data_IF_197074271948
#
_entry.id   IF_197074271948
#
_cell.length_a   1.000
_cell.length_b   1.000
_cell.length_c   1.000
_cell.angle_alpha   90.00
_cell.angle_beta   90.00
_cell.angle_gamma   90.00
#
_symmetry.space_group_name_H-M   'P 1'
#
loop_
_entity.id
_entity.type
_entity.pdbx_description
1 polymer ?
#
# COMPACT_ATOMS: atom_id res chain seq x y z
N UNK A 1 8.98 7.57 -35.31
CA UNK A 1 8.11 7.65 -34.46
C UNK A 1 8.07 6.23 -33.71
N UNK A 2 8.86 4.82 -33.73
CA UNK A 2 8.64 3.43 -33.22
C UNK A 2 9.54 4.22 -31.88
N UNK A 3 10.95 4.39 -31.76
CA UNK A 3 12.21 4.47 -30.63
C UNK A 3 11.47 5.58 -29.51
N UNK A 4 10.52 6.31 -29.68
CA UNK A 4 10.03 7.36 -28.64
C UNK A 4 8.91 6.77 -27.74
N UNK A 5 8.07 5.86 -28.36
CA UNK A 5 7.13 5.06 -28.11
C UNK A 5 7.52 3.78 -26.98
N UNK A 6 9.13 3.30 -27.61
CA UNK A 6 10.07 2.11 -26.84
C UNK A 6 10.49 2.69 -25.66
N UNK A 7 11.20 4.20 -25.58
CA UNK A 7 11.47 4.58 -24.57
C UNK A 7 10.18 5.25 -23.35
N UNK A 8 9.18 5.50 -23.28
CA UNK A 8 8.14 5.86 -22.58
C UNK A 8 7.62 5.13 -21.84
N UNK A 9 8.17 3.12 -21.98
CA UNK A 9 7.35 2.60 -21.57
C UNK A 9 8.75 1.44 -20.18
N UNK A 10 9.94 2.24 -20.53
CA UNK A 10 10.52 1.02 -19.58
C UNK A 10 10.43 1.21 -18.22
N UNK A 11 10.56 2.41 -17.67
CA UNK A 11 10.22 2.57 -16.34
C UNK A 11 8.82 2.20 -16.09
N UNK A 12 8.05 2.73 -16.18
CA UNK A 12 6.41 1.54 -15.80
C UNK A 12 6.59 0.00 -16.30
N UNK A 13 7.08 -0.34 -16.77
CA UNK A 13 7.37 -1.83 -16.87
C UNK A 13 8.47 -2.77 -16.31
N UNK A 14 9.81 -1.29 -15.80
CA UNK A 14 10.83 -1.68 -14.93
C UNK A 14 10.01 -1.80 -13.44
N UNK A 15 8.89 -1.10 -13.11
CA UNK A 15 8.15 -1.13 -11.83
C UNK A 15 7.15 -2.23 -12.13
N UNK A 16 6.56 -2.32 -12.95
CA UNK A 16 6.05 -3.52 -12.82
C UNK A 16 6.22 -4.74 -12.40
N UNK A 17 7.43 -5.24 -12.93
CA UNK A 17 8.71 -6.29 -13.16
C UNK A 17 8.94 -6.27 -11.65
N UNK A 18 9.61 -5.24 -11.05
CA UNK A 18 9.61 -4.87 -9.92
C UNK A 18 8.53 -5.19 -8.34
N UNK A 19 7.87 -4.77 -8.54
CA UNK A 19 6.49 -5.10 -7.88
C UNK A 19 6.10 -6.97 -8.23
N UNK A 20 5.99 -7.59 -9.21
CA UNK A 20 5.93 -8.88 -9.36
C UNK A 20 7.23 -9.48 -8.49
N UNK A 21 8.68 -9.28 -9.04
CA UNK A 21 9.79 -10.12 -7.75
C UNK A 21 9.27 -9.50 -6.51
N UNK A 22 8.79 -8.61 -5.76
CA UNK A 22 8.33 -9.08 -4.89
C UNK A 22 6.97 -9.27 -4.14
N UNK A 23 6.64 -9.46 -4.96
CA UNK A 23 5.09 -10.43 -4.61
C UNK A 23 5.69 -11.73 -4.41
N UNK A 24 6.58 -12.65 -5.54
CA UNK A 24 7.22 -13.27 -4.83
C UNK A 24 8.21 -13.67 -4.22
N UNK A 25 8.85 -12.93 -3.68
CA UNK A 25 9.49 -12.72 -2.23
C UNK A 25 8.86 -13.03 -1.36
N UNK A 26 7.79 -11.83 -1.06
CA UNK A 26 6.98 -11.99 0.08
C UNK A 26 5.97 -13.16 -0.02
N UNK A 27 5.41 -14.26 -0.86
CA UNK A 27 5.21 -15.60 -0.47
C UNK A 27 5.86 -16.12 0.30
N UNK A 28 7.62 -16.06 0.29
CA UNK A 28 8.19 -16.84 0.66
C UNK A 28 8.38 -16.18 2.21
N UNK A 29 8.54 -15.45 2.65
CA UNK A 29 7.93 -14.79 3.83
C UNK A 29 6.68 -15.51 4.40
N UNK A 30 5.60 -15.71 3.92
CA UNK A 30 4.55 -16.09 4.54
C UNK A 30 4.63 -17.77 4.62
N UNK A 31 5.56 -18.07 3.79
CA UNK A 31 6.06 -19.77 3.86
C UNK A 31 6.47 -20.49 5.02
N UNK A 32 7.09 -19.13 5.45
CA UNK A 32 8.17 -19.21 6.68
C UNK A 32 7.62 -18.76 8.26
N UNK A 33 5.96 -18.05 7.73
CA UNK A 33 6.19 -16.78 8.79
C UNK A 33 5.97 -18.14 9.57
N UNK A 34 5.94 -17.83 11.41
CA UNK A 34 5.43 -18.55 12.53
C UNK A 34 4.22 -17.26 12.85
N UNK A 35 3.08 -17.82 13.15
CA UNK A 35 1.85 -17.23 14.15
C UNK A 35 1.82 -17.60 15.40
N UNK A 36 1.24 -16.90 16.09
CA UNK A 36 0.72 -16.91 17.75
C UNK A 36 -0.36 -17.75 17.57
N UNK A 37 -0.26 -18.65 18.77
CA UNK A 37 -1.68 -19.73 19.00
C UNK A 37 -2.65 -18.41 19.53
N UNK A 38 -2.75 -17.66 20.08
CA UNK A 38 -3.56 -16.72 20.94
C UNK A 38 -3.33 -15.29 20.40
N UNK A 39 -4.38 -14.65 19.63
CA UNK A 39 -4.27 -13.46 19.47
C UNK A 39 -5.59 -13.14 20.62
N UNK A 40 -5.71 -11.76 21.17
CA UNK A 40 -6.09 -11.41 21.89
C UNK A 40 -6.68 -9.45 20.78
N UNK A 41 -7.71 -9.88 21.13
CA UNK A 41 -8.58 -8.81 20.34
C UNK A 41 -9.06 -7.20 20.90
N UNK A 42 -7.85 -6.69 21.03
CA UNK A 42 -7.63 -5.35 22.10
C UNK A 42 -7.80 -3.59 21.07
N UNK A 43 -7.81 -4.04 19.90
CA UNK A 43 -8.39 -2.48 19.16
C UNK A 43 -9.12 -3.32 18.29
N UNK A 44 -10.24 -1.89 18.16
CA UNK A 44 -11.19 -1.16 17.33
C UNK A 44 -11.00 -0.51 16.07
N UNK A 45 -11.21 -0.32 15.52
CA UNK A 45 -11.13 0.47 13.91
C UNK A 45 -12.73 0.77 13.23
N UNK A 46 -12.75 2.01 12.66
CA UNK A 46 -14.03 1.88 12.30
C UNK A 46 -13.88 2.10 10.39
N UNK A 47 -14.79 1.60 9.78
CA UNK A 47 -14.92 1.73 8.50
C UNK A 47 -15.98 1.40 8.30
N UNK A 48 -16.24 2.85 7.19
CA UNK A 48 -17.27 3.04 6.49
C UNK A 48 -18.94 3.10 7.63
N UNK A 49 -18.08 3.72 8.72
CA UNK A 49 -19.30 3.93 9.55
C UNK A 49 -19.48 2.33 10.69
N UNK A 50 -18.90 1.31 10.45
CA UNK A 50 -18.64 0.32 11.34
C UNK A 50 -17.53 0.27 12.03
N UNK A 51 -17.83 -0.59 13.32
CA UNK A 51 -16.67 -0.98 14.17
C UNK A 51 -16.30 -2.45 13.93
N UNK A 52 -15.19 -2.64 13.57
CA UNK A 52 -14.36 -3.63 13.43
C UNK A 52 -13.36 -4.12 14.43
N UNK A 53 -13.00 -5.14 14.86
CA UNK A 53 -11.72 -5.24 15.88
C UNK A 53 -10.60 -6.68 15.27
N UNK A 54 -9.54 -5.89 15.99
CA UNK A 54 -8.18 -6.96 15.69
C UNK A 54 -7.69 -6.67 17.06
N UNK A 55 -6.56 -7.26 16.70
CA UNK A 55 -5.60 -7.58 17.68
C UNK A 55 -4.50 -6.51 17.51
N UNK A 56 -3.49 -6.20 18.26
CA UNK A 56 -2.03 -5.48 17.75
C UNK A 56 -1.61 -5.44 16.93
N UNK A 57 -1.08 -7.02 16.31
CA UNK A 57 -1.09 -7.40 15.25
C UNK A 57 -1.72 -6.93 13.93
N UNK A 58 -2.75 -7.18 14.12
CA UNK A 58 -3.61 -7.00 13.17
C UNK A 58 -4.05 -5.19 12.59
N UNK A 59 -3.79 -4.40 13.76
CA UNK A 59 -3.93 -2.93 14.10
C UNK A 59 -2.37 -2.42 13.20
N UNK A 60 -1.45 -3.12 13.53
CA UNK A 60 -0.04 -2.72 12.62
C UNK A 60 0.00 -3.50 11.39
N UNK A 61 -0.49 -4.09 11.01
CA UNK A 61 -0.53 -4.47 9.77
C UNK A 61 -1.44 -3.51 8.73
N UNK A 62 -2.65 -3.30 9.29
CA UNK A 62 -3.15 -2.36 8.56
C UNK A 62 -2.70 -0.57 8.10
N UNK A 63 -1.60 -0.51 9.36
CA UNK A 63 -0.75 0.88 9.04
C UNK A 63 0.64 0.35 8.41
N UNK A 64 0.36 -0.88 8.64
CA UNK A 64 2.03 -1.31 7.34
C UNK A 64 1.27 -1.06 5.61
N UNK A 65 -0.03 -1.46 6.01
CA UNK A 65 -0.72 -1.71 4.55
C UNK A 65 -1.04 -0.60 4.03
N UNK A 66 -1.19 0.59 4.29
CA UNK A 66 -1.15 2.15 4.05
C UNK A 66 0.44 2.21 4.02
N UNK A 67 1.21 2.00 4.32
CA UNK A 67 2.55 2.49 4.43
C UNK A 67 3.08 1.97 3.11
N UNK A 68 3.04 0.55 2.47
CA UNK A 68 3.46 -0.17 1.87
C UNK A 68 2.61 0.36 0.39
N UNK A 69 1.52 0.42 0.51
CA UNK A 69 0.25 1.27 -0.55
C UNK A 69 1.33 2.80 -0.88
N UNK A 70 1.62 3.67 0.09
CA UNK A 70 2.31 4.71 -0.36
C UNK A 70 3.23 4.45 -1.07
N UNK A 71 4.14 3.54 -0.41
CA UNK A 71 5.60 3.18 -1.18
C UNK A 71 5.34 3.22 -2.59
N UNK A 72 4.43 1.97 -2.56
CA UNK A 72 4.53 1.49 -4.33
C UNK A 72 3.58 2.44 -4.74
N UNK A 73 2.76 3.40 -4.35
CA UNK A 73 2.04 4.78 -5.26
C UNK A 73 3.20 5.72 -5.52
N UNK A 74 3.71 5.88 -4.80
CA UNK A 74 5.06 6.85 -4.85
C UNK A 74 6.13 6.26 -6.43
N UNK A 75 6.62 5.05 -6.32
CA UNK A 75 7.36 4.57 -6.87
C UNK A 75 6.96 4.33 -8.35
N UNK A 76 5.42 4.19 -8.51
CA UNK A 76 4.13 3.91 -9.42
C UNK A 76 4.23 5.67 -10.60
N UNK A 77 4.41 6.45 -9.25
CA UNK A 77 4.24 7.62 -10.06
C UNK A 77 5.22 8.38 -10.40
N UNK A 78 6.39 8.06 -9.78
CA UNK A 78 7.49 8.34 -10.57
C UNK A 78 7.79 7.89 -11.56
N UNK A 79 7.38 6.55 -12.20
CA UNK A 79 8.22 5.78 -13.31
C UNK A 79 7.09 6.85 -14.69
N UNK A 80 5.67 6.56 -14.09
CA UNK A 80 4.77 7.39 -14.88
C UNK A 80 5.16 8.51 -15.15
N UNK A 81 5.54 9.71 -14.38
CA UNK A 81 6.17 10.68 -14.85
C UNK A 81 7.48 10.83 -15.31
N UNK A 82 8.05 9.92 -15.37
CA UNK A 82 9.18 10.00 -16.07
C UNK A 82 9.50 9.19 -17.53
N UNK A 83 8.27 8.64 -17.51
CA UNK A 83 7.83 7.87 -19.08
C UNK A 83 6.86 9.16 -19.52
N UNK A 84 6.53 9.78 -19.37
CA UNK A 84 5.55 11.02 -19.73
C UNK A 84 4.36 10.71 -19.94
N UNK A 85 3.43 9.45 -19.03
CA UNK A 85 2.20 9.24 -18.80
C UNK A 85 1.34 10.19 -18.02
N UNK A 86 0.25 10.00 -18.72
CA UNK A 86 -1.06 11.25 -17.83
C UNK A 86 -1.15 10.74 -16.60
N UNK A 87 -1.01 10.73 -15.43
CA UNK A 87 -1.71 10.76 -14.13
C UNK A 87 -3.24 9.51 -14.29
N UNK A 88 -3.00 8.90 -13.85
CA UNK A 88 -3.61 7.62 -13.74
C UNK A 88 -3.12 6.24 -12.76
N UNK A 89 -3.45 6.35 -11.36
CA UNK A 89 -2.83 5.69 -10.39
C UNK A 89 -3.70 4.33 -10.35
N UNK A 90 -4.68 4.44 -10.67
CA UNK A 90 -6.06 3.09 -11.18
C UNK A 90 -5.74 2.22 -12.25
N UNK A 91 -4.71 2.84 -13.39
CA UNK A 91 -4.17 1.61 -14.25
C UNK A 91 -2.93 1.12 -14.00
N UNK A 92 -2.46 1.14 -12.53
CA UNK A 92 -1.33 0.59 -11.80
C UNK A 92 -1.57 -1.19 -11.75
N UNK A 93 -1.06 -1.82 -11.56
CA UNK A 93 -1.03 -3.13 -11.53
C UNK A 93 -0.99 -3.50 -9.93
N UNK A 94 0.00 -3.08 -9.19
CA UNK A 94 0.13 -2.83 -7.69
C UNK A 94 -1.28 -2.25 -6.93
N UNK A 95 -1.76 -1.36 -7.61
CA UNK A 95 -2.83 -0.65 -6.99
C UNK A 95 -4.84 -1.72 -7.70
N UNK A 96 -4.85 -1.90 -8.22
CA UNK A 96 -5.56 -3.57 -8.54
C UNK A 96 -4.96 -4.38 -7.60
N UNK A 97 -4.16 -5.21 -7.56
CA UNK A 97 -3.55 -6.13 -6.64
C UNK A 97 -3.48 -5.98 -5.61
N UNK A 98 -2.91 -4.79 -5.08
CA UNK A 98 -2.65 -4.30 -3.71
C UNK A 98 -2.77 -5.53 -2.43
N UNK A 99 -2.02 -6.43 -2.73
CA UNK A 99 -1.31 -7.79 -1.74
C UNK A 99 -0.15 -8.15 -1.09
N UNK A 100 1.03 -6.91 -1.93
CA UNK A 100 2.22 -6.71 -1.52
C UNK A 100 2.04 -6.62 0.69
N UNK A 101 2.67 -7.43 1.04
CA UNK A 101 2.88 -7.54 2.46
C UNK A 101 1.40 -7.85 3.48
N UNK A 102 0.63 -8.81 2.35
CA UNK A 102 -0.70 -9.33 2.98
C UNK A 102 -0.33 -10.37 4.03
N UNK A 103 -0.97 -10.66 5.12
CA UNK A 103 -0.93 -12.10 5.99
C UNK A 103 -2.34 -12.27 6.44
N UNK A 104 -2.98 -13.04 6.08
CA UNK A 104 -4.17 -13.39 5.89
C UNK A 104 -4.70 -14.07 7.96
N UNK A 105 -3.42 -13.88 8.45
CA UNK A 105 -3.50 -14.30 9.91
C UNK A 105 -4.15 -13.25 10.92
N UNK A 106 -4.02 -11.73 10.49
CA UNK A 106 -4.00 -10.84 11.08
C UNK A 106 -5.28 -10.01 11.24
N UNK A 107 -5.61 -9.79 9.72
CA UNK A 107 -6.87 -8.93 9.21
C UNK A 107 -6.87 -9.81 7.92
N UNK A 108 -8.66 -9.50 7.48
CA UNK A 108 -9.05 -9.71 6.36
C UNK A 108 -8.09 -9.11 5.01
N UNK A 109 -8.47 -9.69 3.81
CA UNK A 109 -7.51 -8.88 2.21
C UNK A 109 -8.81 -7.80 2.05
N UNK A 110 -9.80 -8.20 2.31
CA UNK A 110 -10.44 -6.54 2.14
C UNK A 110 -10.02 -5.30 2.76
N UNK A 111 -10.04 -5.67 4.32
CA UNK A 111 -9.32 -4.34 4.69
C UNK A 111 -7.84 -4.01 4.29
N UNK A 112 -7.45 -5.05 4.04
CA UNK A 112 -5.86 -4.35 3.98
C UNK A 112 -5.57 -3.96 2.97
N UNK A 113 -6.33 -4.46 1.40
CA UNK A 113 -6.39 -4.05 0.06
C UNK A 113 -7.23 -2.73 0.58
N UNK A 114 -7.59 -2.41 1.32
CA UNK A 114 -8.40 -0.43 1.12
C UNK A 114 -7.42 0.21 1.57
N UNK A 115 -6.49 -0.14 3.13
CA UNK A 115 -5.48 0.81 3.48
C UNK A 115 -4.63 0.84 2.56
N UNK A 116 -4.17 -0.08 2.05
CA UNK A 116 -3.07 -0.14 0.62
C UNK A 116 -3.29 0.83 0.29
N UNK A 117 -4.76 0.84 -0.90
CA UNK A 117 -5.01 1.62 -1.89
C UNK A 117 -5.27 2.90 -1.94
N UNK A 118 -5.67 3.36 -0.29
CA UNK A 118 -5.25 4.75 0.27
C UNK A 118 -4.29 4.98 0.23
N UNK A 119 -2.93 4.32 0.37
CA UNK A 119 -1.93 4.55 0.62
C UNK A 119 -1.50 5.37 -0.97
N UNK A 120 -1.81 3.77 -1.74
CA UNK A 120 -0.90 3.76 -3.19
C UNK A 120 -1.45 5.38 -3.51
N UNK A 121 -2.98 6.09 -3.63
CA UNK A 121 -3.23 7.00 -4.27
C UNK A 121 -2.49 7.80 -3.59
N UNK A 122 -2.20 8.24 -2.66
CA UNK A 122 -1.22 9.24 -1.87
C UNK A 122 0.19 9.39 -2.60
N UNK A 123 0.77 8.43 -2.26
CA UNK A 123 2.04 8.05 -2.64
C UNK A 123 2.43 8.55 -4.24
N UNK A 124 0.85 7.56 -5.15
CA UNK A 124 1.12 7.90 -6.46
C UNK A 124 0.99 9.90 -6.56
N UNK A 125 -0.18 10.47 -6.07
CA UNK A 125 0.35 11.69 -6.30
C UNK A 125 1.66 12.46 -5.88
N UNK A 126 2.04 11.72 -4.67
CA UNK A 126 3.52 12.57 -4.14
C UNK A 126 4.44 12.45 -5.50
N UNK A 127 4.58 11.29 -5.82
CA UNK A 127 5.98 10.59 -6.59
C UNK A 127 5.62 11.36 -8.26
N UNK A 128 3.97 11.44 -8.42
CA UNK A 128 3.76 11.92 -9.71
C UNK A 128 4.26 13.03 -9.97
N UNK A 129 4.01 14.13 -8.63
CA UNK A 129 4.03 15.55 -8.87
C UNK A 129 5.24 15.74 -8.04
N UNK A 130 6.49 14.84 -7.58
CA UNK A 130 7.42 15.23 -7.38
C UNK A 130 7.51 16.37 -6.02
N UNK A 131 6.25 15.78 -5.08
CA UNK A 131 5.98 16.54 -3.94
C UNK A 131 6.44 15.21 -2.55
N UNK A 132 6.03 15.79 -1.67
CA UNK A 132 6.19 15.28 -0.18
C UNK A 132 5.27 15.47 0.66
N UNK A 133 3.64 16.29 0.10
CA UNK A 133 2.18 16.89 0.82
C UNK A 133 2.29 15.16 2.34
N UNK A 134 2.38 14.25 1.90
CA UNK A 134 1.80 12.95 2.88
C UNK A 134 3.12 11.64 2.94
N UNK A 135 4.33 12.18 2.10
CA UNK A 135 5.63 11.65 2.56
C UNK A 135 6.78 12.13 3.64
N UNK A 136 6.78 13.19 3.48
CA UNK A 136 7.69 14.43 4.73
C UNK A 136 7.31 14.18 6.06
N UNK A 137 6.13 13.75 6.83
CA UNK A 137 5.88 13.67 7.70
C UNK A 137 4.93 13.06 8.67
N UNK A 138 6.27 11.75 8.54
CA UNK A 138 5.66 10.52 9.55
C UNK A 138 4.42 10.79 10.44
N UNK A 139 4.62 11.82 11.56
CA UNK A 139 3.21 12.53 12.12
C UNK A 139 2.07 12.63 11.17
N UNK A 140 2.25 13.14 9.54
CA UNK A 140 0.75 13.30 8.80
C UNK A 140 0.34 11.96 8.29
N UNK A 141 1.50 11.12 8.29
CA UNK A 141 0.57 9.96 7.60
C UNK A 141 0.33 8.91 8.66
N UNK A 142 0.94 9.11 10.27
CA UNK A 142 0.12 8.73 11.39
C UNK A 142 -0.98 9.44 11.37
N UNK A 143 -1.38 10.56 11.31
CA UNK A 143 -2.59 11.77 11.75
C UNK A 143 -3.47 11.29 10.59
N UNK A 144 -3.18 11.14 8.86
CA UNK A 144 -4.25 10.42 8.21
C UNK A 144 -4.35 9.27 8.47
N UNK A 145 -3.78 8.17 8.58
CA UNK A 145 -3.89 6.85 9.62
C UNK A 145 -4.65 6.90 10.41
N UNK A 146 -4.43 7.40 11.19
CA UNK A 146 -5.70 7.49 12.79
C UNK A 146 -7.09 8.27 11.95
N UNK A 147 -6.76 9.38 10.93
CA UNK A 147 -8.09 9.90 10.65
C UNK A 147 -9.10 9.04 9.34
N UNK A 148 -8.10 8.04 8.97
CA UNK A 148 -8.78 7.07 8.00
C UNK A 148 -9.13 5.78 8.69
N UNK A 149 -7.95 5.41 9.21
CA UNK A 149 -8.01 3.97 10.22
C UNK A 149 -7.86 4.37 11.95
N UNK A 150 -8.67 4.91 12.24
CA UNK A 150 -9.57 5.42 13.30
C UNK A 150 -9.49 3.77 14.26
N UNK A 151 -8.23 3.51 14.38
CA UNK A 151 -7.75 2.61 15.54
C UNK A 151 -7.66 3.12 16.73
N UNK A 152 -8.42 2.10 18.13
CA UNK A 152 -8.15 2.59 19.47
C UNK A 152 -7.56 1.09 19.87
N UNK A 153 -6.89 1.05 20.91
CA UNK A 153 -7.10 -0.03 21.75
C UNK A 153 -8.02 0.17 23.42
N UNK A 154 -8.71 -0.87 23.56
CA UNK A 154 -9.85 -0.59 24.66
C UNK A 154 -9.70 -1.60 25.79
#
# INVERSE_FOLDING_TARGET
MRELRRNKRQRRLEYQRRYYQRLLRDRRRLDRARYYDSLVYDYRYRRNGRYYYTSSYGARMLRQAMQYGYEEGFRAGQADRYDRWNYGYDSSYAYSDATYGYDSYYVNMSEYQYYFREGFRRGYEDGYYNRSRYGRNYSLFDNIVAGILSIFRF
#
